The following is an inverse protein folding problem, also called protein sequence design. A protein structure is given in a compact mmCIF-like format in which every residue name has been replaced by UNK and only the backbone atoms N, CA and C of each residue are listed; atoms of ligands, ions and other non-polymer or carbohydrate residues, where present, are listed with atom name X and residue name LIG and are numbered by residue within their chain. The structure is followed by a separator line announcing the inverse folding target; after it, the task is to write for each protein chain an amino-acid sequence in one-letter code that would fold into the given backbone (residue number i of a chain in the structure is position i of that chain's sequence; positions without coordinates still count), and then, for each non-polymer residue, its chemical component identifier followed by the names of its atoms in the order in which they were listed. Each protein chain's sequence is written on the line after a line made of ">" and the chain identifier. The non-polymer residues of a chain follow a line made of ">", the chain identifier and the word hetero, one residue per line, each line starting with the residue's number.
data_IF_898318017314
#
_entry.id   IF_898318017314
#
_cell.length_a   1.000
_cell.length_b   1.000
_cell.length_c   1.000
_cell.angle_alpha   90.00
_cell.angle_beta   90.00
_cell.angle_gamma   90.00
#
_symmetry.space_group_name_H-M   'P 1'
#
loop_
_entity.id
_entity.type
_entity.pdbx_description
1 polymer ?
#
# COMPACT_ATOMS: atom_id res chain seq x y z
N UNK A 1 1.77 8.32 6.61
CA UNK A 1 2.95 7.44 7.70
C UNK A 1 2.20 5.79 7.88
N UNK A 2 3.13 4.64 7.59
CA UNK A 2 2.79 3.25 7.58
C UNK A 2 3.17 3.02 9.14
N UNK A 3 2.41 2.41 9.96
CA UNK A 3 2.61 2.50 11.25
C UNK A 3 3.32 1.12 11.57
N UNK A 4 2.67 -0.14 10.50
CA UNK A 4 2.64 -1.25 11.25
C UNK A 4 2.00 -2.16 9.77
N UNK A 5 2.45 -3.56 9.57
CA UNK A 5 2.45 -4.28 8.86
C UNK A 5 1.86 -5.33 8.88
N UNK A 6 0.25 -5.93 8.55
CA UNK A 6 0.31 -7.08 9.06
C UNK A 6 0.48 -7.74 7.43
N UNK A 7 0.75 -8.11 6.74
CA UNK A 7 1.23 -8.74 5.38
C UNK A 7 2.43 -8.84 5.32
N UNK A 8 3.38 -9.74 5.48
CA UNK A 8 4.77 -9.97 5.70
C UNK A 8 5.84 -9.26 3.96
N UNK A 9 5.07 -10.12 3.60
CA UNK A 9 5.48 -9.43 1.88
C UNK A 9 5.40 -8.06 1.39
N UNK A 10 4.54 -7.53 1.91
CA UNK A 10 4.57 -5.91 1.72
C UNK A 10 5.25 -5.06 2.81
N UNK A 11 5.49 -6.14 3.83
CA UNK A 11 7.24 -5.51 4.37
C UNK A 11 7.95 -5.24 3.64
N UNK A 12 8.13 -7.03 3.60
CA UNK A 12 9.53 -7.07 2.79
C UNK A 12 9.78 -6.13 1.62
N UNK A 13 8.46 -5.86 0.71
CA UNK A 13 8.66 -5.00 -0.67
C UNK A 13 8.99 -3.64 0.10
N UNK A 14 8.21 -3.01 0.90
CA UNK A 14 8.68 -2.08 1.29
C UNK A 14 9.97 -1.59 2.25
N UNK A 15 11.07 -2.26 2.63
CA UNK A 15 12.41 -2.82 3.29
C UNK A 15 12.73 -2.76 2.01
N UNK A 16 12.47 -2.96 0.82
CA UNK A 16 13.02 -3.28 -0.95
C UNK A 16 13.64 -4.09 -0.35
N UNK A 17 13.65 -5.19 0.01
CA UNK A 17 14.05 -6.61 -0.22
C UNK A 17 13.11 -7.54 -1.17
N UNK A 18 13.42 -7.85 -1.71
CA UNK A 18 12.74 -9.30 -2.84
C UNK A 18 12.13 -10.53 -2.16
N UNK A 19 10.69 -10.36 -2.50
CA UNK A 19 9.69 -11.23 -2.25
C UNK A 19 9.64 -12.19 -3.35
N UNK A 20 9.76 -14.08 -2.43
CA UNK A 20 9.92 -14.93 -3.63
C UNK A 20 8.57 -15.20 -3.79
N UNK A 21 7.22 -14.64 -2.91
CA UNK A 21 5.77 -15.15 -3.53
C UNK A 21 5.49 -14.37 -4.30
N UNK A 22 5.87 -13.01 -4.81
CA UNK A 22 5.15 -12.07 -5.72
C UNK A 22 6.03 -11.85 -7.10
N UNK A 23 5.38 -11.73 -8.19
CA UNK A 23 6.09 -11.26 -9.35
C UNK A 23 7.11 -9.88 -9.48
N UNK A 24 7.85 -10.38 -9.72
CA UNK A 24 8.81 -8.95 -10.30
C UNK A 24 7.54 -7.16 -10.61
N UNK A 25 6.97 -7.46 -11.04
CA UNK A 25 6.08 -6.42 -11.98
C UNK A 25 5.22 -5.88 -10.82
N UNK A 26 4.84 -7.20 -9.69
CA UNK A 26 3.64 -7.18 -8.52
C UNK A 26 4.48 -6.28 -7.69
N UNK A 27 5.73 -6.38 -7.59
CA UNK A 27 6.63 -5.66 -6.41
C UNK A 27 7.38 -4.18 -6.38
N UNK A 28 6.73 -3.95 -7.69
CA UNK A 28 7.53 -2.40 -8.59
C UNK A 28 6.15 -1.80 -8.02
N UNK A 29 4.89 -2.38 -8.34
CA UNK A 29 3.51 -1.53 -8.25
C UNK A 29 3.63 -1.67 -6.89
N UNK A 30 3.51 -2.21 -6.16
CA UNK A 30 3.23 -2.35 -4.69
C UNK A 30 4.36 -1.47 -3.73
N UNK A 31 5.71 -1.17 -4.37
CA UNK A 31 6.56 -0.73 -3.44
C UNK A 31 6.42 1.08 -3.79
N UNK A 32 5.39 1.20 -5.45
CA UNK A 32 5.49 2.52 -5.27
C UNK A 32 3.85 3.12 -4.83
N UNK A 33 2.76 2.37 -4.25
CA UNK A 33 1.60 2.19 -3.60
C UNK A 33 2.20 2.51 -1.96
N UNK A 34 3.22 1.62 -1.51
CA UNK A 34 3.42 1.39 -0.49
C UNK A 34 4.10 3.24 0.15
N UNK A 35 4.86 3.64 -1.10
CA UNK A 35 5.90 5.01 -1.20
C UNK A 35 4.40 5.91 -0.73
N UNK A 36 4.14 6.06 -1.47
CA UNK A 36 2.20 6.78 -1.45
C UNK A 36 1.19 6.83 0.24
N UNK A 37 1.49 5.88 0.19
CA UNK A 37 0.29 5.57 2.15
C UNK A 37 1.39 6.26 2.77
N UNK A 38 2.92 5.75 2.69
CA UNK A 38 3.77 6.46 3.62
C UNK A 38 3.51 7.74 3.72
N UNK A 39 3.52 8.36 2.53
CA UNK A 39 3.81 10.28 2.52
C UNK A 39 2.79 10.79 2.48
N UNK A 40 1.40 9.83 2.60
CA UNK A 40 0.19 10.58 2.62
C UNK A 40 -0.28 11.17 3.81
N UNK A 41 -0.11 12.66 4.10
CA UNK A 41 -0.79 13.49 4.81
C UNK A 41 -1.87 13.81 5.72
N UNK A 42 -3.13 13.11 4.16
CA UNK A 42 -4.25 13.33 3.96
C UNK A 42 -4.65 12.14 3.50
N UNK A 43 -6.27 11.45 3.22
CA UNK A 43 -6.65 10.75 2.69
C UNK A 43 -7.28 11.18 1.52
N UNK A 44 -7.32 12.35 0.94
CA UNK A 44 -7.24 12.83 -0.54
C UNK A 44 -6.29 12.93 -1.18
N UNK A 45 -5.15 13.31 -0.45
CA UNK A 45 -3.31 12.40 -1.64
C UNK A 45 -3.56 11.58 -1.78
N UNK A 46 -4.79 10.17 -1.72
CA UNK A 46 -4.93 9.32 -1.60
C UNK A 46 -5.57 8.98 -3.22
N UNK A 47 -6.24 9.71 -3.58
CA UNK A 47 -7.59 10.21 -4.67
C UNK A 47 -6.15 10.33 -5.89
N UNK A 48 -5.44 10.14 -5.76
CA UNK A 48 -4.32 11.33 -7.13
C UNK A 48 -3.21 10.01 -6.74
N UNK A 49 -3.05 9.58 -8.25
CA UNK A 49 -3.77 9.53 -9.39
C UNK A 49 -4.77 8.45 -8.86
N UNK A 50 -5.68 9.22 -10.44
CA UNK A 50 -7.11 8.48 -10.14
C UNK A 50 -7.20 6.69 -10.14
N UNK A 51 -6.21 6.01 -10.52
CA UNK A 51 -5.93 4.69 -11.00
C UNK A 51 -6.02 4.38 -9.28
N UNK A 52 -6.10 4.76 -8.62
CA UNK A 52 -5.62 4.33 -7.02
C UNK A 52 -7.18 3.92 -6.40
N UNK A 53 -8.28 4.59 -7.49
CA UNK A 53 -9.85 4.48 -6.70
C UNK A 53 -9.87 3.97 -5.13
N UNK A 54 -9.81 5.23 -4.49
CA UNK A 54 -9.57 4.75 -3.35
C UNK A 54 -11.17 4.49 -2.82
N UNK A 55 -11.56 4.03 -2.33
CA UNK A 55 -12.93 3.41 -1.39
C UNK A 55 -12.59 3.50 0.22
N UNK A 56 -13.96 3.70 0.53
CA UNK A 56 -14.01 3.10 2.05
C UNK A 56 -14.57 2.12 2.07
N UNK A 57 -13.86 1.05 2.82
CA UNK A 57 -14.71 -0.35 3.40
C UNK A 57 -15.62 -0.28 3.95
N UNK A 58 -16.62 -1.41 4.06
CA UNK A 58 -17.74 -1.12 4.97
C UNK A 58 -17.55 -2.84 5.89
N UNK A 59 -18.40 -2.73 6.82
CA UNK A 59 -18.96 -4.58 7.97
C UNK A 59 -17.74 -4.43 8.30
N UNK A 60 -17.14 -5.20 8.94
CA UNK A 60 -15.94 -5.58 9.88
C UNK A 60 -14.90 -5.25 9.31
N UNK A 61 -14.88 -4.14 8.42
CA UNK A 61 -13.54 -3.30 7.99
C UNK A 61 -13.59 -2.25 7.76
N UNK A 62 -14.34 -1.51 7.95
CA UNK A 62 -14.99 -0.42 8.42
C UNK A 62 -13.72 0.31 9.58
N UNK A 63 -13.40 1.75 9.59
CA UNK A 63 -12.02 2.52 9.72
C UNK A 63 -10.93 1.90 8.69
N UNK A 64 -10.91 0.77 7.73
CA UNK A 64 -9.34 0.85 7.39
C UNK A 64 -9.59 1.27 5.97
#
# INVERSE_FOLDING_TARGET
>A
MIQNFKDKEAQKVFERKHSRKLPLDIQQVALRKLRMLNRAETLQDLRVPPANRLERLVGDREGQ
#
